data_IF_979644593943
#
_entry.id   IF_979644593943
#
_cell.length_a   1.000
_cell.length_b   1.000
_cell.length_c   1.000
_cell.angle_alpha   90.00
_cell.angle_beta   90.00
_cell.angle_gamma   90.00
#
_symmetry.space_group_name_H-M   'P 1'
#
loop_
_entity.id
_entity.type
_entity.pdbx_description
1 polymer ?
#
# COMPACT_ATOMS: atom_id res chain seq x y z
N UNK A 1 5.14 83.66 108.34
CA UNK A 1 5.22 83.16 107.34
C UNK A 1 6.06 82.06 106.85
N UNK A 2 5.06 80.91 107.52
CA UNK A 2 5.04 79.50 106.95
C UNK A 2 4.13 78.49 107.71
N UNK A 3 3.50 77.99 107.38
CA UNK A 3 2.69 77.06 108.10
C UNK A 3 2.57 75.45 107.05
N UNK A 4 3.07 74.56 108.04
CA UNK A 4 3.33 73.26 107.80
C UNK A 4 1.90 72.31 107.76
N UNK A 5 1.70 71.56 106.65
CA UNK A 5 0.79 70.00 106.98
C UNK A 5 1.25 69.46 105.75
N UNK A 6 1.85 68.60 106.64
CA UNK A 6 2.33 66.89 106.20
C UNK A 6 1.24 66.25 106.64
N UNK A 7 -0.11 65.63 105.54
CA UNK A 7 -0.47 63.86 106.01
C UNK A 7 -1.44 63.73 105.03
N UNK A 8 -1.37 63.19 103.56
CA UNK A 8 -1.76 62.06 103.72
C UNK A 8 -1.44 60.70 102.65
N UNK A 9 -1.57 59.89 103.14
CA UNK A 9 -1.47 58.19 102.32
C UNK A 9 -0.85 57.82 101.44
N UNK A 10 -0.09 57.52 101.09
CA UNK A 10 0.27 56.48 99.93
C UNK A 10 -0.99 55.48 99.60
N UNK A 11 -1.77 55.86 98.25
CA UNK A 11 -2.33 54.91 98.06
C UNK A 11 -1.51 53.58 96.49
N UNK A 12 -1.96 52.47 96.45
CA UNK A 12 -1.66 51.69 95.30
C UNK A 12 -0.84 51.68 94.45
N UNK A 13 0.18 50.79 94.55
CA UNK A 13 1.72 50.48 94.15
C UNK A 13 1.37 48.94 94.34
N UNK A 14 0.69 48.09 93.22
CA UNK A 14 0.00 46.89 93.84
C UNK A 14 -0.47 45.58 92.60
N UNK A 15 -0.99 46.36 91.51
CA UNK A 15 -1.93 45.41 90.34
C UNK A 15 -1.60 45.03 88.91
N UNK A 16 -0.10 46.05 88.82
CA UNK A 16 0.23 45.87 87.67
C UNK A 16 1.21 44.96 86.94
N UNK A 17 1.75 43.97 88.09
CA UNK A 17 2.54 43.48 87.34
C UNK A 17 2.20 41.83 87.40
N UNK A 18 1.16 41.42 87.87
CA UNK A 18 0.16 40.48 87.37
C UNK A 18 -0.60 40.45 86.05
N UNK A 19 -0.72 41.49 85.99
CA UNK A 19 -1.67 42.27 84.60
C UNK A 19 -0.70 41.55 83.39
N UNK A 20 0.56 42.32 83.65
CA UNK A 20 1.39 42.40 82.38
C UNK A 20 2.31 41.45 82.12
N UNK A 21 2.35 40.33 83.09
CA UNK A 21 2.91 38.85 83.13
C UNK A 21 1.86 38.07 82.59
N UNK A 22 0.49 38.20 83.11
CA UNK A 22 -0.84 37.52 82.11
C UNK A 22 -0.51 37.68 80.26
N UNK A 23 -0.30 38.45 80.31
CA UNK A 23 -0.74 39.46 78.93
C UNK A 23 0.70 38.89 78.25
N UNK A 24 1.88 39.35 78.74
CA UNK A 24 2.97 38.40 78.23
C UNK A 24 2.87 36.75 77.98
N UNK A 25 2.29 36.32 79.10
CA UNK A 25 2.08 34.76 78.97
C UNK A 25 1.16 34.17 77.75
N UNK A 26 0.05 35.34 77.51
CA UNK A 26 -1.32 35.01 76.60
C UNK A 26 -0.69 35.36 75.10
N UNK A 27 0.36 36.46 74.75
CA UNK A 27 1.28 36.84 73.85
C UNK A 27 1.99 35.52 73.72
N UNK A 28 2.79 34.82 74.50
CA UNK A 28 3.14 33.92 73.96
C UNK A 28 2.84 32.73 73.38
N UNK A 29 1.72 32.42 74.19
CA UNK A 29 0.76 31.13 73.69
C UNK A 29 0.26 31.41 72.46
N UNK A 30 -0.35 32.52 72.21
CA UNK A 30 -0.92 32.95 71.06
C UNK A 30 0.27 33.11 69.75
N UNK A 31 1.23 33.08 69.97
CA UNK A 31 2.92 33.12 69.10
C UNK A 31 3.01 31.72 68.71
N UNK A 32 3.26 31.04 70.16
CA UNK A 32 3.23 29.47 69.83
C UNK A 32 2.37 28.40 69.59
N UNK A 33 0.67 28.86 69.46
CA UNK A 33 -0.10 28.24 68.74
C UNK A 33 -0.45 28.93 67.41
N UNK A 34 0.18 29.85 66.81
CA UNK A 34 -0.14 30.58 65.23
C UNK A 34 1.71 29.83 64.77
N UNK A 35 2.11 29.93 65.45
CA UNK A 35 3.84 28.63 64.52
C UNK A 35 3.44 27.17 64.50
N UNK A 36 2.17 26.68 65.76
CA UNK A 36 2.14 25.11 65.56
C UNK A 36 1.33 25.36 64.19
N UNK A 37 0.46 26.41 64.15
CA UNK A 37 -0.68 26.16 62.70
C UNK A 37 0.04 26.27 61.56
N UNK A 38 1.34 27.22 61.69
CA UNK A 38 1.84 27.61 60.18
C UNK A 38 2.65 26.28 59.81
N UNK A 39 2.94 25.69 61.07
CA UNK A 39 3.83 24.01 60.71
C UNK A 39 2.52 23.33 59.94
N UNK A 40 1.72 22.90 61.02
CA UNK A 40 0.54 22.01 60.54
C UNK A 40 0.33 22.57 59.06
N UNK A 41 0.36 23.86 58.27
CA UNK A 41 -0.18 24.47 56.97
C UNK A 41 1.34 24.05 56.14
N UNK A 42 2.43 24.11 56.49
CA UNK A 42 3.71 24.14 55.65
C UNK A 42 3.98 22.51 55.34
N UNK A 43 3.47 21.65 56.45
CA UNK A 43 3.47 20.77 56.07
C UNK A 43 2.00 19.01 55.53
N UNK A 44 0.90 20.18 55.59
CA UNK A 44 -0.15 19.81 54.13
C UNK A 44 0.43 20.45 53.05
N UNK A 45 0.94 21.47 52.78
CA UNK A 45 1.56 22.44 51.79
C UNK A 45 2.40 21.25 50.91
N UNK A 46 3.84 20.51 52.07
CA UNK A 46 4.15 19.59 51.40
C UNK A 46 4.03 18.50 51.26
N UNK A 47 2.91 17.68 51.54
CA UNK A 47 2.16 16.60 51.47
C UNK A 47 1.26 16.53 50.31
N UNK A 48 0.83 17.90 49.99
CA UNK A 48 0.50 18.11 48.61
C UNK A 48 1.21 18.20 47.21
N UNK A 49 2.49 19.05 47.49
CA UNK A 49 3.53 19.12 46.30
C UNK A 49 4.34 17.60 46.29
N UNK A 50 4.24 16.87 47.48
CA UNK A 50 4.93 15.28 47.28
C UNK A 50 3.96 14.45 46.42
N UNK A 51 2.65 14.51 46.48
CA UNK A 51 1.48 13.88 45.90
C UNK A 51 1.74 14.58 44.14
N UNK A 52 1.58 16.11 43.92
CA UNK A 52 1.65 16.72 42.91
C UNK A 52 3.21 15.80 41.64
N UNK A 53 4.01 15.74 42.31
CA UNK A 53 5.25 15.44 42.26
C UNK A 53 4.97 13.79 41.85
N UNK A 54 4.59 12.93 42.62
CA UNK A 54 4.87 11.96 42.55
C UNK A 54 3.48 11.50 41.19
N UNK A 55 2.41 12.03 41.10
CA UNK A 55 1.65 12.22 40.51
C UNK A 55 1.88 12.61 38.67
N UNK A 56 2.79 13.88 38.58
CA UNK A 56 3.86 14.04 37.64
C UNK A 56 4.92 13.35 37.13
N UNK A 57 5.48 12.32 38.24
CA UNK A 57 6.37 11.53 37.76
C UNK A 57 6.09 10.06 37.04
N UNK A 58 4.56 9.60 38.12
CA UNK A 58 3.71 8.35 37.12
C UNK A 58 3.21 8.75 35.58
N UNK A 59 2.67 10.23 35.53
CA UNK A 59 2.16 10.35 34.31
C UNK A 59 3.65 10.69 33.25
N UNK A 60 4.70 11.11 33.45
CA UNK A 60 6.06 11.00 32.51
C UNK A 60 6.48 9.75 32.19
N UNK A 61 6.55 8.95 33.59
CA UNK A 61 6.83 7.57 33.10
C UNK A 61 5.66 6.54 32.11
N UNK A 62 4.52 6.78 32.25
CA UNK A 62 3.82 6.77 31.44
C UNK A 62 3.59 6.91 29.92
N UNK A 63 3.77 8.35 29.48
CA UNK A 63 4.08 8.76 28.49
C UNK A 63 5.34 8.34 27.97
N UNK A 64 6.42 8.25 28.26
CA UNK A 64 7.52 7.84 28.17
C UNK A 64 7.89 6.03 27.74
N UNK A 65 6.65 5.39 28.51
CA UNK A 65 6.75 4.27 27.52
C UNK A 65 5.70 4.29 26.58
N UNK A 66 4.98 4.51 26.61
CA UNK A 66 3.82 4.88 25.39
C UNK A 66 4.63 5.29 24.11
N UNK A 67 5.23 6.78 24.70
CA UNK A 67 6.71 6.79 22.95
C UNK A 67 7.36 5.94 22.48
N UNK A 68 8.10 5.31 23.93
CA UNK A 68 8.85 3.76 23.24
C UNK A 68 7.93 2.65 22.70
N UNK A 69 6.72 2.78 22.69
CA UNK A 69 6.14 2.10 22.41
C UNK A 69 5.38 2.05 21.14
N UNK A 70 5.52 3.48 20.80
CA UNK A 70 5.16 4.13 19.39
C UNK A 70 6.16 3.87 18.50
N UNK A 71 7.38 4.83 19.17
CA UNK A 71 8.41 4.18 18.44
C UNK A 71 9.24 2.71 17.55
N UNK A 72 9.14 1.54 18.43
CA UNK A 72 9.08 0.34 18.18
C UNK A 72 8.20 -0.07 17.22
N UNK A 73 6.67 0.68 17.24
CA UNK A 73 5.41 0.03 16.21
C UNK A 73 6.18 0.74 15.13
N UNK A 74 6.24 2.06 15.49
CA UNK A 74 7.10 2.60 14.02
C UNK A 74 8.09 2.00 13.10
N UNK A 75 9.24 1.82 13.91
CA UNK A 75 9.85 0.49 13.46
C UNK A 75 9.78 -0.95 12.74
N UNK A 76 9.22 -1.22 13.54
CA UNK A 76 8.24 -2.22 13.10
C UNK A 76 7.40 -1.98 11.20
N UNK A 77 6.79 -1.20 11.58
CA UNK A 77 6.48 -1.04 10.14
C UNK A 77 6.99 -0.26 9.34
N UNK A 78 8.25 0.45 9.60
CA UNK A 78 9.03 0.69 8.26
C UNK A 78 9.93 -0.61 8.01
N UNK A 79 10.43 -1.31 9.19
CA UNK A 79 10.89 -2.86 8.65
C UNK A 79 9.77 -3.63 7.35
N UNK A 80 8.35 -3.98 8.08
CA UNK A 80 7.27 -4.27 7.08
C UNK A 80 7.49 -3.47 5.52
N UNK A 81 7.34 -2.53 5.71
CA UNK A 81 7.33 -1.16 4.37
C UNK A 81 8.53 -1.64 3.66
N UNK A 82 9.92 -1.54 4.37
CA UNK A 82 11.18 -2.27 3.64
C UNK A 82 10.92 -3.52 3.06
N UNK A 83 10.25 -4.34 3.56
CA UNK A 83 10.06 -5.58 3.12
C UNK A 83 9.26 -6.23 2.00
N UNK A 84 8.32 -5.24 1.92
CA UNK A 84 7.11 -5.35 1.26
C UNK A 84 7.75 -4.42 -0.51
N UNK A 85 9.18 -4.33 -0.23
CA UNK A 85 9.84 -3.34 -1.38
C UNK A 85 9.18 -1.66 -1.73
N UNK A 86 8.06 -1.91 -1.20
CA UNK A 86 7.76 -0.15 -1.47
C UNK A 86 8.38 1.16 -1.27
N UNK A 87 9.66 1.21 -0.42
CA UNK A 87 11.20 1.91 -0.41
C UNK A 87 11.75 1.77 -2.01
N UNK A 88 11.56 0.90 -2.24
CA UNK A 88 12.61 0.62 -3.64
C UNK A 88 11.30 1.13 -4.76
N UNK A 89 10.60 0.84 -4.57
CA UNK A 89 9.38 1.40 -5.69
C UNK A 89 9.22 2.91 -5.65
N UNK A 90 9.28 3.21 -4.61
CA UNK A 90 9.06 4.93 -4.36
C UNK A 90 10.33 5.86 -5.43
N UNK A 91 11.95 5.71 -4.80
CA UNK A 91 12.87 5.51 -5.50
C UNK A 91 13.23 5.31 -6.96
N UNK A 92 12.32 4.12 -7.27
CA UNK A 92 12.48 3.60 -9.14
C UNK A 92 11.43 4.25 -9.61
N UNK A 93 10.25 4.69 -8.92
CA UNK A 93 8.85 5.03 -10.11
C UNK A 93 9.70 6.52 -10.77
N UNK A 94 10.55 7.12 -10.35
CA UNK A 94 10.57 8.27 -11.67
C UNK A 94 11.76 7.85 -12.44
N UNK A 95 12.47 7.06 -12.05
CA UNK A 95 13.33 6.07 -13.15
C UNK A 95 12.59 5.25 -14.29
N UNK A 96 11.55 4.44 -13.55
CA UNK A 96 10.27 3.57 -13.99
C UNK A 96 9.74 4.35 -15.12
N UNK A 97 9.32 5.58 -14.52
CA UNK A 97 8.74 6.73 -15.88
C UNK A 97 9.28 6.72 -16.34
N UNK A 98 10.51 7.54 -16.41
CA UNK A 98 11.44 7.81 -17.48
C UNK A 98 11.68 6.67 -18.79
N UNK A 99 12.13 5.40 -17.93
CA UNK A 99 11.99 4.56 -19.11
C UNK A 99 10.65 4.29 -19.42
N UNK A 100 9.47 4.06 -19.04
CA UNK A 100 8.42 4.08 -20.13
C UNK A 100 8.02 4.85 -21.31
N UNK A 101 8.57 6.18 -20.92
CA UNK A 101 8.61 7.45 -21.87
C UNK A 101 9.12 6.91 -22.36
N UNK A 102 10.87 6.47 -22.45
CA UNK A 102 11.59 6.43 -23.51
C UNK A 102 11.11 5.30 -24.07
N UNK A 103 10.21 3.89 -23.80
CA UNK A 103 10.46 3.15 -24.15
C UNK A 103 8.94 3.36 -25.22
N UNK A 104 7.68 4.21 -24.71
CA UNK A 104 7.09 4.54 -25.67
C UNK A 104 7.15 5.44 -26.57
N UNK A 105 8.25 6.05 -26.75
CA UNK A 105 8.54 6.94 -27.77
C UNK A 105 9.47 6.10 -29.10
N UNK A 106 10.37 5.56 -28.21
CA UNK A 106 10.80 4.42 -29.42
C UNK A 106 10.25 3.58 -30.06
N UNK A 107 8.95 3.16 -29.20
CA UNK A 107 8.04 2.30 -30.24
C UNK A 107 7.18 3.23 -31.32
N UNK A 108 6.68 4.36 -30.72
CA UNK A 108 5.76 5.39 -31.33
C UNK A 108 7.03 5.83 -32.75
N UNK A 109 8.39 6.27 -32.36
CA UNK A 109 9.18 6.13 -33.51
C UNK A 109 9.17 5.03 -34.71
N UNK A 110 9.42 4.06 -34.14
CA UNK A 110 9.73 2.20 -34.62
C UNK A 110 8.34 2.15 -35.71
N UNK A 111 7.25 2.81 -35.48
CA UNK A 111 5.87 2.47 -35.50
C UNK A 111 5.77 3.20 -36.73
N UNK A 112 6.12 4.38 -36.85
CA UNK A 112 6.44 5.84 -37.73
C UNK A 112 7.06 5.00 -39.07
N UNK A 113 8.49 4.37 -38.53
CA UNK A 113 9.09 3.99 -39.63
C UNK A 113 8.29 2.81 -40.72
N UNK A 114 7.98 1.96 -39.88
CA UNK A 114 7.34 0.87 -39.94
C UNK A 114 6.17 1.23 -41.32
N UNK A 115 5.77 2.51 -40.99
CA UNK A 115 4.60 2.69 -41.85
C UNK A 115 4.80 3.49 -42.83
N UNK A 116 6.06 4.53 -42.80
CA UNK A 116 6.74 4.78 -43.96
C UNK A 116 7.51 4.11 -44.95
N UNK A 117 7.71 2.96 -44.11
CA UNK A 117 7.76 1.40 -45.27
C UNK A 117 7.14 0.82 -46.14
N UNK A 118 6.29 1.06 -45.23
CA UNK A 118 4.77 0.33 -45.95
C UNK A 118 4.32 1.12 -47.29
N UNK A 119 4.40 2.19 -47.11
CA UNK A 119 4.14 3.56 -47.66
C UNK A 119 4.90 2.99 -49.01
N UNK A 120 5.95 3.11 -48.96
CA UNK A 120 7.06 3.36 -50.23
C UNK A 120 7.06 1.44 -50.74
N UNK A 121 6.22 0.57 -49.93
CA UNK A 121 6.17 -0.63 -50.69
C UNK A 121 4.95 -0.61 -51.39
N UNK A 122 3.99 -0.25 -51.02
CA UNK A 122 2.48 0.18 -51.88
C UNK A 122 3.06 0.45 -52.95
N UNK A 123 3.28 2.03 -53.13
CA UNK A 123 4.19 2.65 -54.13
C UNK A 123 4.91 2.12 -55.20
N UNK A 124 5.73 0.94 -54.77
CA UNK A 124 6.30 -0.22 -55.32
C UNK A 124 5.68 -0.91 -55.80
N UNK A 125 5.04 -1.27 -55.29
CA UNK A 125 4.01 -2.55 -55.75
C UNK A 125 3.22 -2.06 -56.95
N UNK A 126 2.42 -0.47 -56.61
CA UNK A 126 1.89 -0.05 -57.76
C UNK A 126 2.47 0.22 -59.16
N UNK A 127 3.89 0.95 -58.94
CA UNK A 127 4.88 0.97 -59.87
C UNK A 127 4.99 -0.28 -60.61
N UNK A 128 5.37 -1.50 -60.25
CA UNK A 128 5.53 -3.09 -60.81
C UNK A 128 3.95 -3.16 -61.34
N UNK A 129 2.96 -2.68 -60.45
CA UNK A 129 1.32 -3.35 -61.42
C UNK A 129 1.97 -2.70 -62.71
N UNK A 130 1.99 -1.18 -63.17
CA UNK A 130 1.44 -0.14 -64.16
C UNK A 130 2.68 -0.60 -64.89
N UNK A 131 4.14 -1.31 -64.63
CA UNK A 131 4.70 -2.10 -66.03
C UNK A 131 4.41 -3.15 -66.32
N UNK A 132 3.69 -4.19 -65.36
CA UNK A 132 3.43 -5.66 -65.82
C UNK A 132 2.55 -5.20 -66.76
N UNK A 133 1.37 -3.65 -66.91
CA UNK A 133 0.09 -3.55 -67.28
C UNK A 133 0.56 -3.42 -68.64
N UNK A 134 1.62 -2.34 -68.40
CA UNK A 134 2.30 -1.75 -70.09
C UNK A 134 3.34 -2.81 -70.59
N UNK A 135 4.03 -3.43 -69.85
CA UNK A 135 4.60 -4.50 -70.63
C UNK A 135 4.06 -5.57 -71.50
N UNK A 136 3.78 -5.72 -72.97
CA UNK A 136 3.04 -6.96 -73.74
C UNK A 136 3.97 -7.95 -73.82
N UNK A 137 5.18 -8.15 -73.18
CA UNK A 137 5.70 -9.46 -73.92
C UNK A 137 6.31 -10.30 -72.24
N UNK A 138 5.16 -10.60 -71.43
CA UNK A 138 5.90 -11.66 -70.47
C UNK A 138 4.88 -12.53 -70.27
N UNK A 139 5.48 -14.43 -69.99
CA UNK A 139 4.93 -15.06 -69.85
C UNK A 139 2.87 -15.19 -68.46
N UNK A 140 1.98 -15.43 -69.29
CA UNK A 140 1.08 -15.44 -68.32
C UNK A 140 0.83 -15.57 -66.97
N UNK A 141 1.99 -16.87 -67.08
CA UNK A 141 2.23 -17.63 -65.25
C UNK A 141 3.08 -16.68 -64.84
N UNK A 142 3.79 -15.85 -64.84
CA UNK A 142 4.85 -14.82 -64.22
C UNK A 142 3.61 -13.64 -64.13
N UNK A 143 2.85 -13.07 -64.63
CA UNK A 143 2.18 -12.10 -64.68
C UNK A 143 0.66 -12.83 -63.25
N UNK A 144 0.26 -13.98 -63.66
CA UNK A 144 -0.84 -14.28 -62.32
C UNK A 144 0.08 -14.18 -60.96
N UNK A 145 1.18 -14.81 -61.53
CA UNK A 145 2.24 -15.00 -59.54
C UNK A 145 2.66 -13.61 -59.19
N UNK A 146 3.08 -12.73 -59.79
CA UNK A 146 3.29 -11.83 -59.36
C UNK A 146 1.59 -10.83 -58.49
N UNK A 147 0.66 -10.89 -59.58
CA UNK A 147 -0.44 -10.51 -58.98
C UNK A 147 -0.95 -11.06 -58.05
N UNK A 148 -1.02 -12.48 -57.99
CA UNK A 148 -1.22 -13.45 -56.43
C UNK A 148 -0.58 -12.57 -55.29
N UNK A 149 1.06 -12.86 -55.42
CA UNK A 149 1.45 -11.93 -54.50
C UNK A 149 1.42 -10.16 -53.93
N UNK A 150 1.17 -10.01 -55.06
CA UNK A 150 0.74 -8.79 -54.55
C UNK A 150 -0.68 -8.45 -53.92
N UNK A 151 -2.15 -9.27 -54.22
CA UNK A 151 -2.93 -8.92 -53.73
C UNK A 151 -3.21 -9.71 -52.50
N UNK A 152 -2.23 -10.18 -52.42
CA UNK A 152 -1.42 -11.13 -51.11
C UNK A 152 -1.41 -10.57 -49.92
N UNK A 153 0.37 -9.11 -50.39
CA UNK A 153 0.59 -8.14 -49.41
C UNK A 153 -0.22 -6.98 -49.40
N UNK A 154 -0.96 -6.60 -50.09
CA UNK A 154 -2.22 -5.94 -50.06
C UNK A 154 -2.98 -6.18 -49.04
N UNK A 155 -3.75 -7.27 -48.94
CA UNK A 155 -4.64 -7.72 -47.87
C UNK A 155 -3.46 -7.88 -46.33
N UNK A 156 -1.66 -8.35 -46.47
CA UNK A 156 -1.45 -7.67 -45.51
C UNK A 156 -1.24 -6.56 -44.97
N UNK A 157 -0.87 -5.68 -46.18
CA UNK A 157 -0.90 -3.81 -45.46
C UNK A 157 -2.23 -4.10 -45.12
N UNK A 158 -3.03 -4.59 -45.48
CA UNK A 158 -4.70 -3.46 -45.04
C UNK A 158 -5.27 -4.10 -43.68
N UNK A 159 -4.83 -5.90 -43.41
CA UNK A 159 -5.10 -6.09 -41.79
C UNK A 159 -4.07 -5.44 -41.02
N UNK A 160 -3.37 -5.00 -41.42
CA UNK A 160 -2.05 -4.08 -40.05
C UNK A 160 -2.38 -2.89 -39.89
N UNK A 161 -3.63 -2.24 -40.98
CA UNK A 161 -3.80 -0.68 -40.98
C UNK A 161 -5.24 -0.75 -40.05
N UNK A 162 -5.37 -2.04 -39.86
CA UNK A 162 -6.99 -2.12 -39.48
C UNK A 162 -7.30 -3.37 -38.22
N UNK A 163 -5.50 -2.99 -37.87
CA UNK A 163 -5.89 -3.97 -36.78
C UNK A 163 -6.75 -3.24 -35.71
N UNK A 164 -8.14 -4.58 -35.24
CA UNK A 164 -8.97 -4.40 -34.47
C UNK A 164 -7.88 -4.64 -32.69
N UNK A 165 -7.89 -3.42 -32.05
CA UNK A 165 -7.91 -4.34 -30.64
C UNK A 165 -8.14 -5.66 -30.48
N UNK A 166 -7.40 -6.44 -30.16
CA UNK A 166 -7.63 -7.79 -30.49
C UNK A 166 -8.72 -8.21 -29.20
N UNK A 167 -9.95 -8.88 -29.97
CA UNK A 167 -10.68 -9.42 -28.71
C UNK A 167 -10.40 -9.60 -27.88
N UNK A 168 -10.95 -9.22 -26.34
CA UNK A 168 -10.68 -8.64 -24.98
C UNK A 168 -11.20 -10.34 -25.02
N UNK A 169 -9.58 -10.97 -24.19
CA UNK A 169 -10.14 -12.51 -24.32
C UNK A 169 -11.02 -12.39 -23.67
N UNK A 170 -12.02 -12.97 -23.34
CA UNK A 170 -13.24 -13.64 -22.89
C UNK A 170 -13.20 -14.48 -22.22
N UNK A 171 -13.94 -14.78 -20.83
CA UNK A 171 -13.40 -15.22 -19.97
C UNK A 171 -12.94 -16.85 -20.32
N UNK A 172 -13.56 -17.40 -21.28
CA UNK A 172 -13.67 -18.57 -22.29
C UNK A 172 -11.94 -18.63 -23.21
N UNK A 173 -11.27 -17.61 -22.45
CA UNK A 173 -9.86 -17.81 -23.40
C UNK A 173 -8.80 -17.70 -22.87
N UNK A 174 -8.59 -18.37 -21.75
CA UNK A 174 -7.41 -18.34 -20.59
C UNK A 174 -6.39 -19.17 -21.40
N UNK A 175 -5.29 -19.20 -21.33
CA UNK A 175 -4.01 -19.78 -21.37
C UNK A 175 -2.97 -19.85 -20.50
N UNK A 176 -2.36 -21.02 -20.29
CA UNK A 176 -1.40 -20.82 -19.42
C UNK A 176 -0.14 -20.31 -19.79
N UNK A 177 0.24 -19.35 -19.36
CA UNK A 177 1.79 -18.28 -19.43
C UNK A 177 3.49 -19.30 -18.60
N UNK A 178 2.83 -19.69 -17.72
CA UNK A 178 4.14 -20.17 -17.26
C UNK A 178 3.54 -20.95 -16.22
N UNK A 179 4.11 -22.77 -16.52
CA UNK A 179 4.59 -23.44 -15.79
C UNK A 179 5.67 -23.24 -14.37
N UNK A 180 5.24 -23.62 -13.09
CA UNK A 180 6.09 -24.30 -12.53
C UNK A 180 6.35 -25.51 -11.46
N UNK A 181 6.49 -26.52 -12.24
CA UNK A 181 6.10 -28.03 -12.20
C UNK A 181 6.61 -28.29 -10.45
N UNK A 182 7.95 -27.61 -9.90
CA UNK A 182 8.28 -27.84 -8.45
C UNK A 182 7.70 -27.30 -7.46
N UNK A 183 6.57 -26.49 -7.85
CA UNK A 183 5.72 -25.73 -7.04
C UNK A 183 3.65 -25.95 -7.29
N UNK A 184 3.95 -27.03 -8.23
CA UNK A 184 2.35 -27.31 -8.62
C UNK A 184 1.61 -25.74 -8.60
N UNK A 185 2.41 -25.11 -9.50
CA UNK A 185 1.82 -23.26 -9.61
C UNK A 185 1.88 -23.10 -11.30
N UNK A 186 0.63 -22.59 -11.35
CA UNK A 186 0.28 -22.61 -12.74
C UNK A 186 0.10 -20.84 -12.76
N UNK A 187 0.99 -19.93 -13.77
CA UNK A 187 0.56 -18.99 -14.04
C UNK A 187 -0.81 -19.20 -15.50
N UNK A 188 -1.63 -18.70 -15.15
CA UNK A 188 -2.70 -17.93 -16.50
C UNK A 188 -2.45 -16.51 -16.70
N UNK A 189 -3.39 -16.49 -18.04
CA UNK A 189 -3.41 -14.71 -18.67
C UNK A 189 -4.59 -14.36 -18.20
N UNK A 190 -5.34 -14.96 -17.47
CA UNK A 190 -6.86 -14.14 -16.61
C UNK A 190 -6.54 -14.01 -15.12
N UNK A 191 -7.66 -12.74 -14.90
CA UNK A 191 -7.57 -12.22 -13.48
C UNK A 191 -8.50 -11.67 -13.45
N UNK A 192 -8.61 -10.50 -12.24
CA UNK A 192 -9.96 -10.25 -11.59
C UNK A 192 -10.73 -9.36 -12.72
N UNK A 193 -9.88 -8.63 -14.08
CA UNK A 193 -10.63 -7.91 -14.78
C UNK A 193 -11.42 -9.24 -15.63
N UNK A 194 -11.28 -10.33 -15.26
CA UNK A 194 -12.12 -11.58 -16.05
C UNK A 194 -13.00 -12.35 -15.06
N UNK A 195 -13.00 -11.06 -13.84
CA UNK A 195 -13.76 -12.04 -12.84
C UNK A 195 -13.52 -13.19 -12.24
N UNK A 196 -12.15 -13.87 -12.15
CA UNK A 196 -11.38 -14.68 -11.74
C UNK A 196 -11.16 -14.14 -10.02
N UNK A 197 -11.50 -15.22 -9.28
CA UNK A 197 -11.88 -14.67 -7.91
C UNK A 197 -10.33 -15.99 -6.52
N UNK A 198 -10.06 -15.46 -5.91
CA UNK A 198 -9.52 -16.35 -4.88
C UNK A 198 -10.83 -17.37 -4.83
N UNK A 199 -9.72 -18.71 -4.79
CA UNK A 199 -10.61 -20.33 -4.64
C UNK A 199 -11.66 -20.53 -5.59
N UNK A 200 -11.53 -19.98 -6.62
CA UNK A 200 -12.48 -20.24 -7.58
C UNK A 200 -11.53 -21.41 -8.38
N UNK A 201 -12.38 -22.31 -8.83
CA UNK A 201 -11.74 -23.80 -9.62
C UNK A 201 -11.59 -23.52 -11.12
N UNK A 202 -10.56 -23.77 -11.74
CA UNK A 202 -10.39 -23.66 -12.82
C UNK A 202 -9.83 -25.21 -13.68
N UNK A 203 -10.14 -25.22 -14.74
CA UNK A 203 -10.21 -26.55 -15.57
C UNK A 203 -8.90 -26.12 -17.15
N UNK A 204 -7.96 -26.98 -16.65
CA UNK A 204 -7.10 -26.95 -18.31
C UNK A 204 -7.35 -27.89 -19.20
N UNK A 205 -7.86 -27.87 -20.37
CA UNK A 205 -8.54 -28.50 -21.23
C UNK A 205 -6.99 -28.47 -22.75
N UNK A 206 -6.94 -29.46 -23.57
CA UNK A 206 -6.25 -29.74 -24.04
C UNK A 206 -6.71 -30.54 -25.16
N UNK A 207 -6.87 -30.30 -26.41
CA UNK A 207 -7.88 -30.77 -27.36
C UNK A 207 -9.16 -31.37 -26.76
N UNK A 208 -10.24 -30.67 -26.41
CA UNK A 208 -11.11 -30.97 -25.57
C UNK A 208 -11.58 -31.92 -24.50
N UNK A 209 -10.18 -31.95 -24.13
CA UNK A 209 -9.92 -33.25 -22.66
C UNK A 209 -9.49 -32.43 -21.71
N UNK A 210 -10.03 -32.59 -20.35
CA UNK A 210 -9.81 -32.03 -19.30
C UNK A 210 -8.67 -33.19 -18.81
N UNK A 211 -7.47 -32.14 -18.52
CA UNK A 211 -6.09 -32.20 -18.05
C UNK A 211 -6.36 -32.38 -16.40
N UNK A 212 -6.25 -31.77 -15.97
CA UNK A 212 -6.06 -30.91 -14.32
C UNK A 212 -7.35 -30.08 -14.12
N UNK A 213 -7.80 -30.10 -12.53
CA UNK A 213 -8.47 -28.96 -11.91
C UNK A 213 -7.85 -28.30 -10.95
N UNK A 214 -7.37 -27.51 -11.17
CA UNK A 214 -6.73 -26.25 -10.36
C UNK A 214 -7.75 -25.23 -9.60
N UNK A 215 -7.33 -24.42 -8.50
CA UNK A 215 -7.50 -24.07 -7.78
C UNK A 215 -6.47 -22.55 -7.68
N UNK A 216 -7.68 -21.16 -7.74
CA UNK A 216 -6.77 -19.78 -7.97
C UNK A 216 -6.51 -19.58 -6.50
N UNK A 217 -5.09 -19.35 -6.20
CA UNK A 217 -4.79 -18.81 -4.90
C UNK A 217 -4.46 -17.80 -4.90
N UNK A 218 -4.05 -16.84 -5.88
CA UNK A 218 -3.62 -15.62 -5.85
C UNK A 218 -4.30 -15.02 -7.29
N UNK A 219 -4.58 -13.66 -7.42
CA UNK A 219 -5.20 -12.88 -8.57
C UNK A 219 -4.99 -11.31 -8.30
N UNK A 220 -4.68 -10.85 -9.75
CA UNK A 220 -4.14 -9.68 -10.30
C UNK A 220 -4.64 -9.18 -11.02
N UNK A 221 -5.25 -8.07 -11.58
CA UNK A 221 -5.85 -7.58 -12.50
C UNK A 221 -5.68 -8.49 -14.41
N UNK A 222 -4.53 -8.46 -14.55
CA UNK A 222 -4.47 -9.43 -15.98
C UNK A 222 -3.67 -10.41 -15.54
N UNK A 223 -3.83 -10.76 -14.38
CA UNK A 223 -3.18 -12.91 -14.71
C UNK A 223 -3.21 -13.30 -13.09
N UNK A 224 -3.50 -14.88 -12.96
CA UNK A 224 -4.12 -15.52 -11.95
C UNK A 224 -2.66 -16.36 -11.89
N UNK A 225 -2.50 -16.87 -10.41
CA UNK A 225 -2.02 -17.98 -9.77
C UNK A 225 -3.08 -19.13 -9.00
N UNK A 226 -2.46 -19.90 -9.62
CA UNK A 226 -3.85 -21.08 -9.40
C UNK A 226 -2.35 -22.28 -9.25
N UNK A 227 -3.16 -23.31 -8.09
CA UNK A 227 -2.34 -24.33 -7.78
C UNK A 227 -3.20 -25.75 -8.41
N UNK A 228 -2.34 -27.04 -8.59
CA UNK A 228 -3.08 -28.04 -9.38
C UNK A 228 -3.85 -28.84 -8.16
N UNK A 229 -4.67 -29.02 -7.93
CA UNK A 229 -5.55 -29.85 -7.11
C UNK A 229 -5.87 -31.29 -7.48
N UNK A 230 -6.27 -31.20 -8.19
CA UNK A 230 -6.54 -33.12 -9.18
C UNK A 230 -5.76 -32.89 -10.38
N UNK A 231 -5.43 -34.15 -10.53
CA UNK A 231 -4.75 -34.54 -12.26
C UNK A 231 -5.63 -36.00 -12.55
N UNK A 232 -6.65 -35.49 -13.73
CA UNK A 232 -7.13 -36.59 -14.19
C UNK A 232 -5.68 -37.82 -14.71
N UNK A 233 -5.24 -37.19 -14.94
CA UNK A 233 -4.25 -38.62 -15.61
C UNK A 233 -2.22 -38.11 -15.59
N UNK A 234 -1.43 -39.07 -14.59
CA UNK A 234 -0.46 -38.72 -14.06
C UNK A 234 0.74 -38.78 -15.61
N UNK A 235 -0.07 -38.99 -16.72
CA UNK A 235 0.21 -39.25 -18.09
C UNK A 235 0.61 -37.68 -18.74
N UNK A 236 -0.86 -36.99 -18.60
CA UNK A 236 -0.85 -35.85 -18.86
C UNK A 236 0.08 -34.44 -17.86
N UNK A 237 1.05 -34.17 -17.87
CA UNK A 237 2.01 -33.01 -17.86
C UNK A 237 0.77 -31.48 -18.38
N UNK A 238 0.63 -30.45 -17.68
CA UNK A 238 0.16 -29.33 -18.22
C UNK A 238 1.45 -28.74 -18.53
N UNK A 239 1.19 -27.85 -19.55
CA UNK A 239 2.14 -27.31 -20.45
C UNK A 239 1.74 -25.48 -20.93
N UNK A 240 2.53 -25.18 -21.31
CA UNK A 240 2.70 -23.47 -21.51
C UNK A 240 1.61 -23.76 -22.84
N UNK A 241 0.86 -22.76 -22.98
CA UNK A 241 -0.20 -22.66 -24.07
C UNK A 241 -1.50 -23.64 -24.12
N UNK A 242 -1.71 -24.85 -22.87
CA UNK A 242 -2.73 -25.14 -22.80
C UNK A 242 -4.02 -24.17 -22.56
N UNK A 243 -5.41 -24.48 -22.83
CA UNK A 243 -6.11 -24.13 -22.53
C UNK A 243 -6.62 -23.50 -21.71
N UNK A 244 -6.77 -22.44 -20.77
CA UNK A 244 -7.48 -22.18 -18.88
C UNK A 244 -8.93 -22.27 -19.15
N UNK A 245 -10.06 -22.64 -18.80
CA UNK A 245 -11.30 -22.38 -18.70
C UNK A 245 -11.94 -22.01 -16.97
N UNK A 246 -12.63 -21.01 -17.02
CA UNK A 246 -12.99 -20.96 -15.57
C UNK A 246 -13.95 -21.55 -15.50
N UNK A 247 -14.68 -22.43 -14.15
CA UNK A 247 -15.74 -23.10 -13.97
C UNK A 247 -16.30 -21.79 -12.92
N UNK A 248 -17.61 -21.31 -13.50
CA UNK A 248 -18.03 -20.58 -13.11
C UNK A 248 -19.42 -21.35 -12.94
N UNK A 249 -19.34 -22.33 -12.24
CA UNK A 249 -20.41 -23.19 -11.45
C UNK A 249 -20.19 -22.18 -9.87
N UNK A 250 -21.87 -21.43 -9.87
CA UNK A 250 -22.50 -20.51 -8.45
C UNK A 250 -22.39 -21.96 -8.07
N UNK A 251 -21.64 -22.43 -6.99
CA UNK A 251 -21.48 -23.29 -5.96
C UNK A 251 -22.50 -22.82 -4.82
N UNK A 252 -23.52 -22.37 -5.01
CA UNK A 252 -24.46 -22.08 -3.64
C UNK A 252 -25.89 -22.73 -3.65
N UNK A 253 -26.45 -24.05 -3.67
CA UNK A 253 -27.82 -24.10 -3.34
C UNK A 253 -27.15 -24.61 -1.86
N UNK A 254 -27.80 -23.77 -0.68
CA UNK A 254 -27.68 -24.51 0.88
C UNK A 254 -29.35 -24.84 0.55
N UNK A 255 -28.74 -25.52 1.62
CA UNK A 255 -30.48 -26.32 2.25
C UNK A 255 -31.57 -26.16 2.45
#
# INVERSE_FOLDING_TARGET
>A
MGWVMLARGLAAEGDSSLSESKIENAEQAVTAETLLAQNEQLRKQLSIEQESLRSLTTSLAESNAEAELFRRKYSDLELRMEALGLASANKDRAKLEQRLLSAVSDLHLAQKERDEYRDQMLRLNEAMLHYLKTSQSGDAQARMGVEMQLRSTNQLATKSRNAPDSPRPSLMDGSVISLKEEWSFVVGNLGEKQGVKIGMPMRVMRDDRKIATLRVVDVRQKICGAVIQEMDSEKEKIKVGDRLQVDAQPSVTLK
#
